data_IF_387742189634
#
_entry.id   IF_387742189634
#
_cell.length_a   1.000
_cell.length_b   1.000
_cell.length_c   1.000
_cell.angle_alpha   90.00
_cell.angle_beta   90.00
_cell.angle_gamma   90.00
#
_symmetry.space_group_name_H-M   'P 1'
#
loop_
_entity.id
_entity.type
_entity.pdbx_description
1 polymer ?
2 non-polymer ?
3 non-polymer ?
4 water ?
#
# COMPACT_ATOMS: atom_id res chain seq x y z
N UNK A 4 -11.48 14.90 1.74
CA UNK A 4 -12.44 14.98 0.61
C UNK A 4 -12.52 13.67 -0.15
N UNK A 5 -11.68 12.68 0.22
CA UNK A 5 -11.58 11.44 -0.57
C UNK A 5 -11.90 10.19 0.22
N UNK A 6 -12.92 10.29 1.06
CA UNK A 6 -13.22 9.22 2.02
C UNK A 6 -14.36 8.32 1.54
N UNK A 7 -14.12 7.00 1.51
CA UNK A 7 -15.15 6.04 1.12
C UNK A 7 -14.63 5.01 0.15
N UNK A 8 -15.32 3.87 0.07
CA UNK A 8 -15.02 2.76 -0.82
C UNK A 8 -15.69 2.89 -2.19
N UNK A 9 -16.56 3.88 -2.33
CA UNK A 9 -17.30 4.08 -3.57
C UNK A 9 -17.15 5.47 -4.07
N UNK A 10 -16.96 5.61 -5.39
CA UNK A 10 -16.90 6.92 -6.01
C UNK A 10 -18.02 6.91 -7.05
N UNK A 11 -19.13 7.58 -6.71
CA UNK A 11 -20.25 7.65 -7.61
C UNK A 11 -19.90 8.76 -8.63
N UNK A 12 -19.94 8.46 -9.92
CA UNK A 12 -19.35 9.39 -10.90
C UNK A 12 -20.24 9.49 -12.14
N UNK A 13 -20.27 10.66 -12.77
CA UNK A 13 -20.83 10.83 -14.14
C UNK A 13 -19.77 11.63 -14.93
N UNK A 14 -19.34 11.10 -16.08
CA UNK A 14 -18.28 11.70 -16.89
C UNK A 14 -18.85 12.24 -18.21
N UNK A 15 -18.36 13.38 -18.62
CA UNK A 15 -18.87 14.07 -19.84
C UNK A 15 -17.70 14.56 -20.71
N UNK A 16 -17.87 14.51 -22.04
CA UNK A 16 -17.01 15.33 -22.88
C UNK A 16 -17.40 16.80 -22.77
N UNK A 17 -16.35 17.69 -22.66
CA UNK A 17 -16.49 19.10 -22.48
C UNK A 17 -16.34 19.81 -23.82
N UNK A 18 -17.40 20.46 -24.27
CA UNK A 18 -17.43 21.15 -25.57
C UNK A 18 -16.85 22.57 -25.49
N UNK A 19 -17.08 23.29 -24.39
CA UNK A 19 -16.31 24.53 -24.18
C UNK A 19 -15.83 24.76 -22.77
N UNK A 20 -14.51 24.79 -22.62
CA UNK A 20 -13.85 25.05 -21.34
C UNK A 20 -14.21 26.40 -20.72
N UNK A 21 -14.57 27.36 -21.56
CA UNK A 21 -14.91 28.70 -21.11
C UNK A 21 -16.15 28.69 -20.22
N UNK A 22 -17.25 28.14 -20.74
CA UNK A 22 -18.52 28.05 -19.99
C UNK A 22 -18.40 27.17 -18.77
N UNK A 23 -17.64 26.08 -18.90
CA UNK A 23 -17.31 25.22 -17.75
C UNK A 23 -16.62 26.06 -16.69
N UNK A 24 -15.60 26.82 -17.08
CA UNK A 24 -14.89 27.64 -16.10
C UNK A 24 -15.72 28.76 -15.49
N UNK A 25 -16.60 29.36 -16.30
CA UNK A 25 -17.57 30.35 -15.79
C UNK A 25 -18.47 29.80 -14.70
N UNK A 26 -19.00 28.59 -14.91
CA UNK A 26 -19.79 27.89 -13.89
C UNK A 26 -19.01 27.54 -12.63
N UNK A 27 -17.78 27.07 -12.78
CA UNK A 27 -16.90 26.93 -11.65
C UNK A 27 -16.76 28.26 -10.87
N UNK A 28 -16.56 29.35 -11.61
CA UNK A 28 -16.51 30.71 -11.02
C UNK A 28 -17.87 31.07 -10.39
N UNK A 29 -18.97 30.85 -11.13
CA UNK A 29 -20.31 31.10 -10.63
C UNK A 29 -20.53 30.49 -9.24
N UNK A 30 -20.16 29.21 -9.11
CA UNK A 30 -20.60 28.39 -7.99
C UNK A 30 -19.58 28.33 -6.87
N UNK A 31 -18.61 29.25 -6.92
CA UNK A 31 -17.60 29.36 -5.89
C UNK A 31 -16.85 28.04 -5.64
N UNK A 32 -16.65 27.27 -6.71
CA UNK A 32 -15.76 26.09 -6.67
C UNK A 32 -14.38 26.37 -6.05
N UNK A 33 -13.97 25.49 -5.17
CA UNK A 33 -12.66 25.51 -4.52
C UNK A 33 -11.65 24.69 -5.35
N UNK A 34 -10.49 25.27 -5.69
CA UNK A 34 -9.50 24.47 -6.41
C UNK A 34 -8.76 23.57 -5.43
N UNK A 35 -8.74 22.28 -5.70
CA UNK A 35 -7.92 21.36 -4.94
C UNK A 35 -6.53 21.19 -5.55
N UNK A 36 -6.48 20.69 -6.79
CA UNK A 36 -5.19 20.66 -7.48
C UNK A 36 -5.44 21.16 -8.90
N UNK A 37 -4.50 21.90 -9.49
CA UNK A 37 -4.78 22.50 -10.80
C UNK A 37 -3.70 22.09 -11.77
N UNK A 38 -4.13 21.74 -12.98
CA UNK A 38 -3.21 21.42 -14.10
C UNK A 38 -2.04 20.50 -13.77
N UNK A 39 -2.33 19.41 -13.04
CA UNK A 39 -1.34 18.38 -12.77
C UNK A 39 -1.24 17.42 -13.91
N UNK A 40 -0.01 17.06 -14.24
CA UNK A 40 0.22 15.95 -15.14
C UNK A 40 0.14 14.70 -14.28
N UNK A 41 -0.79 13.81 -14.64
CA UNK A 41 -1.01 12.57 -13.92
C UNK A 41 -0.59 11.42 -14.81
N UNK A 42 0.35 10.61 -14.36
CA UNK A 42 0.80 9.47 -15.06
C UNK A 42 0.29 8.25 -14.28
N UNK A 43 -0.48 7.41 -14.93
CA UNK A 43 -1.08 6.22 -14.31
C UNK A 43 -0.49 4.98 -14.92
N UNK A 44 0.22 4.17 -14.12
CA UNK A 44 0.74 2.92 -14.62
C UNK A 44 -0.32 1.87 -14.17
N UNK A 45 -0.88 1.17 -15.14
CA UNK A 45 -1.79 0.07 -14.82
C UNK A 45 -1.03 -1.24 -14.76
N UNK A 46 -1.30 -2.02 -13.69
CA UNK A 46 -0.63 -3.31 -13.45
C UNK A 46 -1.65 -4.46 -13.54
N UNK A 47 -1.19 -5.59 -14.05
CA UNK A 47 -2.03 -6.77 -14.09
C UNK A 47 -1.15 -8.00 -14.08
N UNK A 48 -1.80 -9.14 -13.81
CA UNK A 48 -1.10 -10.41 -13.82
C UNK A 48 -0.90 -10.80 -15.30
N UNK A 49 -0.02 -11.77 -15.52
CA UNK A 49 0.44 -12.12 -16.88
C UNK A 49 -0.64 -12.68 -17.77
N UNK A 50 -1.72 -13.13 -17.16
CA UNK A 50 -2.91 -13.55 -17.90
C UNK A 50 -4.11 -12.65 -17.73
N UNK A 51 -3.87 -11.34 -17.47
CA UNK A 51 -4.90 -10.28 -17.35
C UNK A 51 -5.95 -10.64 -16.32
N UNK A 52 -5.50 -11.31 -15.26
CA UNK A 52 -6.38 -11.84 -14.23
C UNK A 52 -7.30 -10.80 -13.59
N UNK A 53 -6.77 -9.58 -13.37
CA UNK A 53 -7.57 -8.53 -12.78
C UNK A 53 -8.61 -7.97 -13.78
N UNK A 54 -8.19 -7.74 -15.00
CA UNK A 54 -9.13 -7.19 -15.99
C UNK A 54 -10.26 -8.21 -16.22
N UNK A 55 -9.96 -9.50 -16.13
CA UNK A 55 -11.00 -10.53 -16.34
C UNK A 55 -12.06 -10.51 -15.24
N UNK A 56 -11.77 -9.80 -14.13
CA UNK A 56 -12.65 -9.55 -12.97
C UNK A 56 -13.24 -8.13 -12.87
N UNK A 57 -13.05 -7.32 -13.90
CA UNK A 57 -13.49 -5.92 -13.91
C UNK A 57 -12.75 -5.06 -12.85
N UNK A 58 -11.47 -5.40 -12.63
CA UNK A 58 -10.61 -4.69 -11.70
C UNK A 58 -9.43 -4.04 -12.42
N UNK A 59 -9.13 -2.79 -12.07
CA UNK A 59 -7.92 -2.11 -12.56
C UNK A 59 -7.11 -1.77 -11.31
N UNK A 60 -5.79 -1.85 -11.43
CA UNK A 60 -4.95 -1.42 -10.32
C UNK A 60 -3.89 -0.48 -10.90
N UNK A 61 -3.71 0.64 -10.27
CA UNK A 61 -2.93 1.76 -10.82
C UNK A 61 -1.98 2.29 -9.78
N UNK A 62 -0.78 2.64 -10.26
CA UNK A 62 0.11 3.49 -9.45
C UNK A 62 0.09 4.84 -10.16
N UNK A 63 -0.36 5.85 -9.43
CA UNK A 63 -0.55 7.17 -10.01
C UNK A 63 0.50 8.18 -9.46
N UNK A 64 1.17 8.94 -10.35
CA UNK A 64 2.03 10.04 -9.93
C UNK A 64 1.47 11.36 -10.47
N UNK A 65 1.26 12.34 -9.61
CA UNK A 65 0.70 13.63 -10.02
C UNK A 65 1.74 14.71 -9.75
N UNK A 66 2.06 15.49 -10.80
CA UNK A 66 3.07 16.56 -10.71
C UNK A 66 2.47 17.86 -11.24
N UNK A 67 2.71 19.00 -10.56
CA UNK A 67 3.69 19.16 -9.49
C UNK A 67 3.17 18.97 -8.08
N UNK A 68 1.93 18.51 -7.88
CA UNK A 68 1.40 18.41 -6.50
C UNK A 68 2.17 17.44 -5.65
N UNK A 69 2.92 16.52 -6.28
CA UNK A 69 3.71 15.48 -5.61
C UNK A 69 2.93 14.26 -5.07
N UNK A 70 1.62 14.23 -5.30
CA UNK A 70 0.76 13.15 -4.78
C UNK A 70 1.13 11.82 -5.51
N UNK A 71 1.26 10.73 -4.75
CA UNK A 71 1.48 9.38 -5.28
C UNK A 71 0.43 8.48 -4.66
N UNK A 72 -0.30 7.78 -5.50
CA UNK A 72 -1.41 6.94 -5.04
C UNK A 72 -1.30 5.53 -5.60
N UNK A 73 -1.71 4.55 -4.80
CA UNK A 73 -1.99 3.20 -5.23
C UNK A 73 -3.54 3.09 -5.17
N UNK A 74 -4.10 2.66 -6.28
CA UNK A 74 -5.58 2.67 -6.53
C UNK A 74 -6.00 1.30 -6.99
N UNK A 75 -7.08 0.78 -6.39
CA UNK A 75 -7.67 -0.46 -6.87
C UNK A 75 -9.13 -0.08 -7.17
N UNK A 76 -9.47 -0.24 -8.43
CA UNK A 76 -10.78 0.10 -8.98
C UNK A 76 -11.54 -1.19 -9.28
N UNK A 77 -12.80 -1.28 -8.85
CA UNK A 77 -13.63 -2.39 -9.34
C UNK A 77 -13.73 -3.42 -8.23
N UNK A 78 -14.46 -4.53 -8.47
CA UNK A 78 -15.17 -4.84 -9.72
C UNK A 78 -16.38 -3.91 -9.84
N UNK A 79 -16.83 -3.64 -11.06
CA UNK A 79 -17.82 -2.58 -11.28
C UNK A 79 -17.19 -1.20 -11.38
N UNK A 80 -18.04 -0.18 -11.55
CA UNK A 80 -17.57 1.20 -11.72
C UNK A 80 -17.96 2.23 -10.64
N UNK A 81 -18.35 1.79 -9.46
CA UNK A 81 -18.42 2.72 -8.31
C UNK A 81 -17.31 2.39 -7.30
N UNK A 82 -17.04 1.09 -7.15
CA UNK A 82 -16.02 0.59 -6.23
C UNK A 82 -14.66 1.16 -6.61
N UNK A 83 -14.03 1.83 -5.66
CA UNK A 83 -12.73 2.46 -5.87
C UNK A 83 -12.10 2.79 -4.53
N UNK A 84 -10.85 2.36 -4.31
CA UNK A 84 -10.18 2.71 -3.09
C UNK A 84 -8.75 3.04 -3.46
N UNK A 85 -8.17 4.00 -2.75
CA UNK A 85 -6.81 4.42 -2.94
C UNK A 85 -6.07 4.66 -1.65
N UNK A 86 -4.75 4.57 -1.71
CA UNK A 86 -3.92 4.81 -0.56
C UNK A 86 -2.77 5.69 -1.00
N UNK A 87 -2.52 6.77 -0.27
CA UNK A 87 -1.28 7.53 -0.49
C UNK A 87 -0.10 6.64 -0.25
N UNK A 88 0.90 6.77 -1.08
CA UNK A 88 2.10 5.99 -0.92
C UNK A 88 3.35 6.89 -0.97
N UNK A 89 4.37 6.53 -0.20
CA UNK A 89 5.58 7.34 -0.14
C UNK A 89 6.47 7.13 -1.34
N UNK A 90 6.51 5.88 -1.83
CA UNK A 90 7.56 5.47 -2.75
C UNK A 90 6.94 4.55 -3.77
N UNK A 91 6.69 5.10 -4.96
CA UNK A 91 6.07 4.32 -6.04
C UNK A 91 6.90 3.08 -6.48
N UNK A 92 8.23 3.25 -6.63
CA UNK A 92 9.03 2.10 -7.04
C UNK A 92 9.02 0.93 -6.02
N UNK A 93 8.98 1.23 -4.72
CA UNK A 93 8.92 0.22 -3.62
C UNK A 93 7.60 -0.52 -3.77
N UNK A 94 6.52 0.23 -3.87
CA UNK A 94 5.22 -0.45 -4.03
C UNK A 94 5.12 -1.28 -5.34
N UNK A 95 5.62 -0.72 -6.46
CA UNK A 95 5.65 -1.44 -7.71
C UNK A 95 6.46 -2.80 -7.60
N UNK A 96 7.61 -2.78 -6.92
CA UNK A 96 8.41 -3.99 -6.77
C UNK A 96 7.67 -5.03 -5.91
N UNK A 97 7.03 -4.56 -4.84
CA UNK A 97 6.21 -5.43 -3.96
C UNK A 97 5.06 -6.09 -4.74
N UNK A 98 4.37 -5.32 -5.57
CA UNK A 98 3.34 -5.86 -6.42
C UNK A 98 3.87 -6.79 -7.45
N UNK A 99 5.05 -6.50 -7.99
CA UNK A 99 5.68 -7.44 -8.94
C UNK A 99 5.95 -8.78 -8.26
N UNK A 100 6.39 -8.74 -7.01
CA UNK A 100 6.60 -10.00 -6.28
C UNK A 100 5.29 -10.83 -6.21
N UNK A 101 4.14 -10.16 -6.11
CA UNK A 101 2.83 -10.82 -6.07
C UNK A 101 2.33 -11.24 -7.44
N UNK A 102 3.05 -10.84 -8.48
CA UNK A 102 2.72 -11.25 -9.84
C UNK A 102 2.11 -10.19 -10.72
N UNK A 103 2.02 -8.96 -10.23
CA UNK A 103 1.40 -7.82 -11.03
C UNK A 103 2.50 -6.99 -11.69
N UNK A 104 2.41 -6.73 -13.00
CA UNK A 104 3.48 -6.02 -13.71
C UNK A 104 2.83 -4.97 -14.64
N UNK A 105 3.58 -3.91 -14.99
CA UNK A 105 2.97 -2.87 -15.82
C UNK A 105 2.41 -3.40 -17.14
N UNK A 106 1.19 -2.97 -17.43
CA UNK A 106 0.49 -3.47 -18.60
C UNK A 106 0.36 -2.37 -19.66
N UNK A 107 0.16 -1.14 -19.18
CA UNK A 107 0.05 0.04 -20.03
C UNK A 107 0.03 1.27 -19.13
N UNK A 108 0.21 2.41 -19.77
CA UNK A 108 0.21 3.72 -19.09
C UNK A 108 -0.81 4.67 -19.72
N UNK A 109 -1.53 5.43 -18.88
CA UNK A 109 -2.47 6.49 -19.32
C UNK A 109 -1.94 7.78 -18.74
N UNK A 110 -1.71 8.77 -19.61
CA UNK A 110 -1.32 10.08 -19.14
C UNK A 110 -2.45 11.12 -19.40
N UNK A 111 -2.59 12.09 -18.50
CA UNK A 111 -3.57 13.15 -18.66
C UNK A 111 -3.16 14.40 -17.88
N UNK A 112 -3.75 15.52 -18.24
CA UNK A 112 -3.67 16.74 -17.42
C UNK A 112 -4.97 16.70 -16.64
N UNK A 113 -4.89 16.96 -15.35
CA UNK A 113 -6.09 17.00 -14.49
C UNK A 113 -6.11 18.17 -13.47
N UNK A 114 -7.28 18.76 -13.33
CA UNK A 114 -7.59 19.73 -12.26
C UNK A 114 -8.78 19.21 -11.47
N UNK A 115 -8.79 19.45 -10.17
CA UNK A 115 -9.90 18.92 -9.33
C UNK A 115 -10.41 20.10 -8.53
N UNK A 116 -11.73 20.31 -8.60
CA UNK A 116 -12.42 21.40 -7.86
C UNK A 116 -13.45 20.76 -6.93
N UNK A 117 -13.77 21.47 -5.86
CA UNK A 117 -14.89 21.06 -4.99
C UNK A 117 -16.01 22.09 -4.99
N UNK A 118 -17.27 21.62 -5.03
CA UNK A 118 -18.44 22.46 -4.75
C UNK A 118 -19.29 21.70 -3.73
N UNK A 119 -19.20 22.10 -2.47
CA UNK A 119 -19.83 21.33 -1.41
C UNK A 119 -19.31 19.89 -1.39
N UNK A 120 -20.21 18.91 -1.47
CA UNK A 120 -19.82 17.49 -1.39
C UNK A 120 -19.35 16.94 -2.73
N UNK A 121 -19.56 17.72 -3.77
CA UNK A 121 -19.23 17.31 -5.15
C UNK A 121 -17.78 17.57 -5.54
N UNK A 122 -17.18 16.62 -6.24
CA UNK A 122 -15.90 16.85 -6.87
C UNK A 122 -16.16 17.09 -8.36
N UNK A 123 -15.45 18.06 -8.96
CA UNK A 123 -15.54 18.29 -10.39
C UNK A 123 -14.12 18.17 -10.90
N UNK A 124 -13.90 17.19 -11.78
CA UNK A 124 -12.55 16.85 -12.15
C UNK A 124 -12.52 17.21 -13.63
N UNK A 125 -11.51 17.96 -14.06
CA UNK A 125 -11.47 18.41 -15.45
C UNK A 125 -10.19 17.84 -16.04
N UNK A 126 -10.33 17.06 -17.12
CA UNK A 126 -9.24 16.28 -17.66
C UNK A 126 -9.02 16.66 -19.11
N UNK A 127 -7.73 16.58 -19.52
CA UNK A 127 -7.42 16.70 -20.94
C UNK A 127 -6.55 15.51 -21.33
N UNK A 128 -6.88 14.84 -22.45
CA UNK A 128 -6.07 13.70 -22.92
C UNK A 128 -5.67 14.01 -24.36
N UNK A 129 -4.42 13.73 -24.71
CA UNK A 129 -3.95 14.01 -26.05
C UNK A 129 -4.88 13.57 -27.14
N UNK A 130 -5.31 12.37 -27.38
CA UNK A 130 -6.03 12.11 -28.55
C UNK A 130 -7.47 12.79 -28.45
N UNK A 131 -8.00 12.49 -27.32
CA UNK A 131 -9.35 12.54 -26.97
C UNK A 131 -10.03 13.83 -26.59
N UNK A 132 -9.26 14.79 -26.06
CA UNK A 132 -9.85 16.09 -25.77
C UNK A 132 -10.17 16.29 -24.30
N UNK A 133 -11.16 17.15 -24.05
CA UNK A 133 -11.50 17.54 -22.69
C UNK A 133 -12.68 16.77 -22.11
N UNK A 134 -12.59 16.45 -20.82
CA UNK A 134 -13.66 15.74 -20.13
C UNK A 134 -13.89 16.37 -18.73
N UNK A 135 -15.09 16.20 -18.19
CA UNK A 135 -15.33 16.61 -16.78
C UNK A 135 -16.08 15.49 -16.09
N UNK A 136 -15.73 15.20 -14.86
CA UNK A 136 -16.45 14.18 -14.09
C UNK A 136 -17.05 14.82 -12.86
N UNK A 137 -18.34 14.58 -12.58
CA UNK A 137 -18.94 14.98 -11.30
C UNK A 137 -18.96 13.73 -10.44
N UNK A 138 -18.47 13.83 -9.20
CA UNK A 138 -18.37 12.66 -8.34
C UNK A 138 -18.69 12.98 -6.88
N UNK A 139 -19.17 11.96 -6.17
CA UNK A 139 -19.40 11.98 -4.74
C UNK A 139 -18.88 10.67 -4.15
N UNK A 140 -18.19 10.79 -3.01
CA UNK A 140 -17.59 9.68 -2.31
C UNK A 140 -18.62 9.23 -1.33
N UNK A 141 -18.66 7.91 -1.12
CA UNK A 141 -19.43 7.27 0.00
C UNK A 141 -18.82 5.94 0.43
N UNK A 142 -19.11 5.56 1.68
CA UNK A 142 -18.65 4.29 2.22
C UNK A 142 -19.80 3.28 2.29
N UNK A 143 -20.99 3.74 1.93
CA UNK A 143 -22.22 2.99 2.10
C UNK A 143 -22.92 2.65 0.78
N UNK A 144 -22.78 1.40 0.36
CA UNK A 144 -23.45 0.93 -0.85
C UNK A 144 -24.95 1.11 -0.80
N UNK A 145 -25.49 1.10 0.43
CA UNK A 145 -26.94 1.26 0.70
C UNK A 145 -27.45 2.69 0.46
N UNK A 146 -26.54 3.57 0.01
CA UNK A 146 -26.92 4.93 -0.42
C UNK A 146 -26.45 5.33 -1.85
N UNK A 147 -25.89 4.38 -2.60
CA UNK A 147 -25.50 4.60 -4.02
C UNK A 147 -26.57 5.14 -4.97
N UNK A 148 -27.82 4.77 -4.71
CA UNK A 148 -28.97 5.18 -5.56
C UNK A 148 -29.14 6.70 -5.70
N UNK A 149 -29.21 7.35 -4.55
CA UNK A 149 -29.49 8.79 -4.45
C UNK A 149 -28.37 9.59 -5.15
N UNK A 150 -27.13 9.25 -4.75
CA UNK A 150 -25.92 9.96 -5.24
C UNK A 150 -25.79 10.09 -6.75
N UNK A 151 -26.13 8.97 -7.47
CA UNK A 151 -25.89 9.09 -8.91
C UNK A 151 -26.78 10.09 -9.68
N UNK A 152 -28.00 9.86 -9.10
CA UNK A 152 -29.00 10.72 -9.70
C UNK A 152 -28.68 12.15 -9.34
N UNK A 153 -28.36 12.38 -8.08
CA UNK A 153 -27.76 13.64 -7.59
C UNK A 153 -26.53 14.11 -8.33
N UNK A 154 -25.60 13.45 -8.74
CA UNK A 154 -24.54 13.79 -9.65
C UNK A 154 -25.26 14.22 -10.88
N UNK A 155 -26.37 13.53 -11.25
CA UNK A 155 -27.23 13.96 -12.32
C UNK A 155 -27.95 15.29 -11.96
N UNK A 156 -28.55 15.47 -10.84
CA UNK A 156 -29.11 16.82 -10.49
C UNK A 156 -28.01 17.89 -10.62
N UNK A 157 -26.89 17.69 -9.89
CA UNK A 157 -25.78 18.66 -9.95
C UNK A 157 -25.30 18.88 -11.36
N UNK A 158 -25.13 17.80 -12.11
CA UNK A 158 -24.63 17.92 -13.47
C UNK A 158 -25.66 18.71 -14.30
N UNK A 159 -26.95 18.52 -13.98
CA UNK A 159 -28.07 19.21 -14.65
C UNK A 159 -27.96 20.71 -14.38
N UNK A 160 -27.82 21.09 -13.11
CA UNK A 160 -27.57 22.51 -12.77
C UNK A 160 -26.22 23.05 -13.28
N UNK A 161 -25.35 22.17 -13.78
CA UNK A 161 -23.99 22.61 -14.08
C UNK A 161 -23.76 22.88 -15.56
N UNK A 162 -24.71 22.46 -16.41
CA UNK A 162 -24.56 22.59 -17.87
C UNK A 162 -23.86 21.41 -18.52
N UNK A 163 -23.76 20.31 -17.78
CA UNK A 163 -23.22 19.10 -18.36
C UNK A 163 -24.43 18.25 -18.72
N UNK A 164 -24.65 18.08 -20.03
CA UNK A 164 -25.87 17.46 -20.57
C UNK A 164 -25.72 15.99 -21.01
N UNK A 165 -26.82 15.23 -20.92
CA UNK A 165 -26.81 13.79 -21.29
C UNK A 165 -26.18 13.47 -22.64
N UNK A 166 -26.43 14.32 -23.63
CA UNK A 166 -25.92 14.09 -24.96
C UNK A 166 -24.40 14.05 -24.97
N UNK A 167 -23.79 14.71 -24.00
CA UNK A 167 -22.32 14.69 -23.88
C UNK A 167 -21.79 13.65 -22.93
N UNK A 168 -22.68 12.86 -22.31
CA UNK A 168 -22.17 11.87 -21.38
C UNK A 168 -21.25 10.84 -22.05
N UNK A 169 -20.21 10.43 -21.31
CA UNK A 169 -19.28 9.38 -21.74
C UNK A 169 -19.15 8.27 -20.67
N UNK A 170 -19.87 7.11 -20.84
CA UNK A 170 -19.86 6.02 -19.84
C UNK A 170 -18.55 5.21 -19.81
N UNK A 171 -17.72 5.32 -20.86
CA UNK A 171 -16.51 4.50 -20.93
C UNK A 171 -15.44 5.08 -20.00
N UNK A 172 -14.64 4.22 -19.40
CA UNK A 172 -13.41 4.60 -18.70
C UNK A 172 -12.36 5.06 -19.68
N UNK A 173 -11.33 5.75 -19.16
CA UNK A 173 -10.21 6.08 -20.07
C UNK A 173 -9.56 4.82 -20.64
N UNK A 174 -9.38 3.73 -19.86
CA UNK A 174 -8.76 2.53 -20.48
C UNK A 174 -9.62 1.97 -21.62
N UNK A 175 -10.92 2.01 -21.44
CA UNK A 175 -11.88 1.61 -22.49
C UNK A 175 -11.77 2.53 -23.71
N UNK A 176 -11.75 3.84 -23.47
CA UNK A 176 -11.58 4.81 -24.60
C UNK A 176 -10.30 4.61 -25.43
N UNK A 177 -9.23 4.11 -24.80
CA UNK A 177 -7.91 4.08 -25.37
C UNK A 177 -7.58 2.68 -25.89
N UNK A 178 -8.49 1.76 -25.63
CA UNK A 178 -8.33 0.39 -26.13
C UNK A 178 -7.42 -0.51 -25.32
N UNK A 179 -7.39 -0.25 -24.01
CA UNK A 179 -6.55 -0.99 -23.06
C UNK A 179 -7.36 -1.82 -22.03
N UNK B 4 17.65 3.51 7.23
CA UNK B 4 17.80 2.34 8.16
C UNK B 4 17.17 1.04 7.64
N UNK B 5 16.14 1.15 6.80
CA UNK B 5 15.41 -0.04 6.34
C UNK B 5 15.40 -0.14 4.82
N UNK B 6 16.60 -0.05 4.25
CA UNK B 6 16.77 0.10 2.82
C UNK B 6 17.26 -1.23 2.27
N UNK B 7 16.45 -1.84 1.41
CA UNK B 7 16.88 -3.03 0.66
C UNK B 7 15.78 -4.01 0.29
N UNK B 8 16.04 -4.82 -0.74
CA UNK B 8 15.13 -5.91 -1.03
C UNK B 8 15.56 -7.25 -0.41
N UNK B 9 16.77 -7.29 0.16
CA UNK B 9 17.21 -8.47 0.95
C UNK B 9 17.33 -8.13 2.40
N UNK B 10 16.96 -9.10 3.28
CA UNK B 10 17.19 -8.92 4.71
C UNK B 10 17.82 -10.17 5.25
N UNK B 11 19.05 -10.00 5.72
CA UNK B 11 19.69 -11.07 6.41
C UNK B 11 19.25 -11.04 7.86
N UNK B 12 18.77 -12.17 8.36
CA UNK B 12 18.24 -12.18 9.71
C UNK B 12 18.46 -13.52 10.42
N UNK B 13 18.88 -13.44 11.68
CA UNK B 13 18.99 -14.63 12.53
C UNK B 13 18.11 -14.42 13.73
N UNK B 14 17.31 -15.42 14.07
CA UNK B 14 16.45 -15.34 15.26
C UNK B 14 17.01 -16.29 16.36
N UNK B 15 16.98 -15.82 17.62
CA UNK B 15 17.56 -16.60 18.71
C UNK B 15 16.52 -16.69 19.84
N UNK B 16 16.39 -17.83 20.48
CA UNK B 16 15.78 -17.85 21.85
C UNK B 16 16.67 -17.09 22.81
N UNK B 17 16.05 -16.27 23.65
CA UNK B 17 16.81 -15.51 24.63
C UNK B 17 16.69 -16.21 25.98
N UNK B 18 17.79 -16.70 26.53
CA UNK B 18 17.72 -17.41 27.80
C UNK B 18 17.94 -16.45 28.98
N UNK B 19 18.59 -15.33 28.69
CA UNK B 19 19.02 -14.37 29.70
C UNK B 19 18.82 -12.94 29.17
N UNK B 20 17.62 -12.42 29.38
CA UNK B 20 17.28 -11.04 28.98
C UNK B 20 18.17 -9.94 29.62
N UNK B 21 18.58 -10.18 30.86
CA UNK B 21 19.44 -9.26 31.59
C UNK B 21 20.77 -9.05 30.86
N UNK B 22 21.44 -10.13 30.50
CA UNK B 22 22.68 -10.02 29.70
C UNK B 22 22.49 -9.27 28.38
N UNK B 23 21.39 -9.59 27.70
CA UNK B 23 21.10 -8.90 26.43
C UNK B 23 20.91 -7.41 26.65
N UNK B 24 20.14 -7.02 27.66
CA UNK B 24 19.92 -5.59 27.89
C UNK B 24 21.17 -4.84 28.33
N UNK B 25 22.00 -5.51 29.10
CA UNK B 25 23.24 -4.91 29.60
C UNK B 25 24.22 -4.65 28.46
N UNK B 26 24.19 -5.52 27.46
CA UNK B 26 25.02 -5.39 26.27
C UNK B 26 24.48 -4.34 25.34
N UNK B 27 23.16 -4.18 25.30
CA UNK B 27 22.61 -3.06 24.57
C UNK B 27 23.11 -1.69 25.10
N UNK B 28 23.18 -1.55 26.43
CA UNK B 28 23.74 -0.31 27.00
C UNK B 28 25.26 -0.16 26.72
N UNK B 29 26.00 -1.24 26.95
CA UNK B 29 27.46 -1.24 26.76
C UNK B 29 27.85 -0.85 25.31
N UNK B 30 27.03 -1.25 24.34
CA UNK B 30 27.31 -1.04 22.93
C UNK B 30 26.59 0.17 22.39
N UNK B 31 25.98 0.93 23.28
CA UNK B 31 25.37 2.21 22.94
C UNK B 31 24.30 2.08 21.85
N UNK B 32 23.57 0.96 21.92
CA UNK B 32 22.42 0.76 21.04
C UNK B 32 21.49 1.95 21.11
N UNK B 33 20.90 2.33 20.00
CA UNK B 33 19.84 3.31 20.03
C UNK B 33 18.47 2.65 19.84
N UNK B 34 17.52 3.01 20.71
CA UNK B 34 16.15 2.48 20.63
C UNK B 34 15.42 3.14 19.52
N UNK B 35 14.91 2.34 18.58
CA UNK B 35 14.03 2.85 17.52
C UNK B 35 12.55 2.81 17.93
N UNK B 36 12.14 1.71 18.57
CA UNK B 36 10.82 1.55 19.18
C UNK B 36 11.03 0.77 20.49
N UNK B 37 10.29 1.11 21.55
CA UNK B 37 10.46 0.34 22.79
C UNK B 37 9.12 -0.20 23.23
N UNK B 38 9.10 -1.48 23.60
CA UNK B 38 7.93 -2.14 24.12
C UNK B 38 6.64 -1.82 23.42
N UNK B 39 6.66 -1.91 22.09
CA UNK B 39 5.48 -1.71 21.30
C UNK B 39 4.66 -3.01 21.26
N UNK B 40 3.34 -2.87 21.31
CA UNK B 40 2.51 -3.97 20.88
C UNK B 40 2.45 -4.00 19.34
N UNK B 41 2.79 -5.16 18.77
CA UNK B 41 2.77 -5.37 17.31
C UNK B 41 1.70 -6.39 16.95
N UNK B 42 0.73 -5.99 16.14
CA UNK B 42 -0.30 -6.91 15.66
C UNK B 42 -0.08 -7.09 14.14
N UNK B 43 0.25 -8.31 13.74
CA UNK B 43 0.50 -8.68 12.34
C UNK B 43 -0.61 -9.50 11.81
N UNK B 44 -1.26 -8.98 10.75
CA UNK B 44 -2.30 -9.71 10.06
C UNK B 44 -1.69 -10.31 8.84
N UNK B 45 -1.67 -11.62 8.79
CA UNK B 45 -1.13 -12.35 7.61
C UNK B 45 -2.24 -12.56 6.58
N UNK B 46 -1.92 -12.24 5.32
CA UNK B 46 -2.93 -12.29 4.27
C UNK B 46 -2.54 -13.31 3.19
N UNK B 47 -3.52 -14.05 2.67
CA UNK B 47 -3.23 -14.96 1.55
C UNK B 47 -4.51 -15.17 0.71
N UNK B 48 -4.37 -15.72 -0.50
CA UNK B 48 -5.49 -16.03 -1.38
C UNK B 48 -6.13 -17.30 -0.79
N UNK B 49 -7.40 -17.49 -1.09
CA UNK B 49 -8.08 -18.70 -0.63
C UNK B 49 -7.33 -20.03 -0.79
N UNK B 50 -6.64 -20.23 -1.91
CA UNK B 50 -5.88 -21.43 -2.17
C UNK B 50 -4.44 -21.42 -1.65
N UNK B 51 -4.13 -20.45 -0.79
CA UNK B 51 -2.74 -20.29 -0.25
C UNK B 51 -1.68 -20.10 -1.32
N UNK B 52 -2.05 -19.37 -2.39
CA UNK B 52 -1.17 -19.07 -3.49
C UNK B 52 0.19 -18.51 -3.07
N UNK B 53 0.21 -17.69 -2.03
CA UNK B 53 1.48 -17.01 -1.63
C UNK B 53 2.33 -18.02 -0.85
N UNK B 54 1.71 -18.69 0.11
CA UNK B 54 2.48 -19.69 0.84
C UNK B 54 3.14 -20.72 -0.04
N UNK B 55 2.42 -21.15 -1.09
CA UNK B 55 2.96 -22.10 -2.04
C UNK B 55 4.20 -21.60 -2.78
N UNK B 56 4.38 -20.27 -2.81
CA UNK B 56 5.58 -19.67 -3.37
C UNK B 56 6.61 -19.26 -2.29
N UNK B 57 6.39 -19.68 -1.04
CA UNK B 57 7.15 -19.24 0.14
C UNK B 57 7.18 -17.70 0.17
N UNK B 58 6.01 -17.11 -0.01
CA UNK B 58 5.75 -15.69 0.25
C UNK B 58 4.80 -15.53 1.40
N UNK B 59 5.11 -14.60 2.32
CA UNK B 59 4.20 -14.19 3.37
C UNK B 59 3.88 -12.71 3.13
N UNK B 60 2.66 -12.30 3.44
CA UNK B 60 2.29 -10.88 3.29
C UNK B 60 1.60 -10.47 4.57
N UNK B 61 2.08 -9.38 5.14
CA UNK B 61 1.65 -8.90 6.45
C UNK B 61 1.26 -7.44 6.47
N UNK B 62 0.17 -7.14 7.20
CA UNK B 62 -0.12 -5.78 7.54
C UNK B 62 0.13 -5.68 9.02
N UNK B 63 1.02 -4.80 9.37
CA UNK B 63 1.46 -4.66 10.77
C UNK B 63 1.11 -3.30 11.32
N UNK B 64 0.59 -3.32 12.53
CA UNK B 64 0.37 -2.10 13.28
C UNK B 64 1.24 -2.14 14.57
N UNK B 65 1.94 -1.07 14.89
CA UNK B 65 2.77 -1.06 16.10
C UNK B 65 2.33 0.11 16.97
N UNK B 66 2.00 -0.14 18.24
CA UNK B 66 1.58 0.92 19.16
C UNK B 66 2.44 0.85 20.42
N UNK B 67 2.82 2.01 20.98
CA UNK B 67 2.33 3.36 20.62
C UNK B 67 3.13 4.17 19.59
N UNK B 68 4.10 3.57 18.91
CA UNK B 68 4.87 4.28 17.89
C UNK B 68 3.96 4.81 16.77
N UNK B 69 2.80 4.16 16.54
CA UNK B 69 1.93 4.46 15.41
C UNK B 69 2.42 4.04 14.01
N UNK B 70 3.50 3.26 13.93
CA UNK B 70 4.06 2.74 12.65
C UNK B 70 3.06 1.72 12.08
N UNK B 71 2.81 1.81 10.76
CA UNK B 71 1.99 0.83 10.07
C UNK B 71 2.77 0.48 8.81
N UNK B 72 2.84 -0.82 8.52
CA UNK B 72 3.67 -1.37 7.47
C UNK B 72 2.89 -2.41 6.70
N UNK B 73 3.14 -2.44 5.39
CA UNK B 73 2.73 -3.52 4.51
C UNK B 73 4.06 -4.21 4.12
N UNK B 74 4.14 -5.54 4.37
CA UNK B 74 5.42 -6.24 4.28
C UNK B 74 5.17 -7.44 3.36
N UNK B 75 6.04 -7.61 2.37
CA UNK B 75 5.98 -8.82 1.53
C UNK B 75 7.32 -9.54 1.70
N UNK B 76 7.28 -10.73 2.29
CA UNK B 76 8.48 -11.56 2.50
C UNK B 76 8.53 -12.59 1.41
N UNK B 77 9.70 -12.83 0.82
CA UNK B 77 9.88 -13.95 -0.13
C UNK B 77 9.83 -13.41 -1.52
N UNK B 78 9.80 -14.30 -2.57
CA UNK B 78 9.68 -15.75 -2.39
C UNK B 78 11.00 -16.32 -1.86
N UNK B 79 10.89 -17.19 -0.82
CA UNK B 79 12.04 -17.88 -0.25
C UNK B 79 12.96 -16.94 0.54
N UNK B 80 14.14 -17.45 0.91
CA UNK B 80 14.93 -16.93 1.94
C UNK B 80 15.59 -15.60 1.57
N UNK B 81 15.67 -14.73 2.57
CA UNK B 81 16.39 -13.47 2.50
C UNK B 81 15.75 -12.32 1.69
N UNK B 82 14.60 -12.53 1.06
CA UNK B 82 13.91 -11.46 0.30
C UNK B 82 12.83 -10.88 1.20
N UNK B 83 12.84 -9.56 1.33
CA UNK B 83 11.82 -8.88 2.11
C UNK B 83 11.76 -7.45 1.67
N UNK B 84 10.54 -6.93 1.45
CA UNK B 84 10.36 -5.51 1.19
C UNK B 84 9.19 -5.03 2.06
N UNK B 85 9.28 -3.78 2.51
CA UNK B 85 8.17 -3.18 3.23
C UNK B 85 7.94 -1.74 2.78
N UNK B 86 6.69 -1.29 2.93
CA UNK B 86 6.27 0.10 2.70
C UNK B 86 5.49 0.64 3.92
N UNK B 87 5.76 1.86 4.34
CA UNK B 87 4.89 2.50 5.34
C UNK B 87 3.57 2.75 4.68
N UNK B 88 2.50 2.59 5.43
CA UNK B 88 1.16 2.86 4.97
C UNK B 88 0.46 3.70 6.04
N UNK B 89 -0.53 4.48 5.63
CA UNK B 89 -1.23 5.35 6.58
C UNK B 89 -2.36 4.63 7.30
N UNK B 90 -2.90 3.58 6.71
CA UNK B 90 -4.19 3.02 7.17
C UNK B 90 -4.24 1.56 6.81
N UNK B 91 -4.06 0.71 7.84
CA UNK B 91 -4.14 -0.73 7.69
C UNK B 91 -5.44 -1.22 7.09
N UNK B 92 -6.55 -0.72 7.65
CA UNK B 92 -7.87 -1.13 7.22
C UNK B 92 -8.07 -0.85 5.72
N UNK B 93 -7.51 0.30 5.29
CA UNK B 93 -7.68 0.76 3.87
C UNK B 93 -6.89 -0.17 2.95
N UNK B 94 -5.63 -0.41 3.30
CA UNK B 94 -4.85 -1.36 2.44
C UNK B 94 -5.40 -2.77 2.52
N UNK B 95 -5.87 -3.18 3.71
CA UNK B 95 -6.50 -4.45 3.85
C UNK B 95 -7.69 -4.68 2.88
N UNK B 96 -8.52 -3.65 2.69
CA UNK B 96 -9.69 -3.73 1.87
C UNK B 96 -9.25 -3.81 0.39
N UNK B 97 -8.21 -3.03 0.08
CA UNK B 97 -7.65 -3.07 -1.25
C UNK B 97 -7.11 -4.44 -1.61
N UNK B 98 -6.39 -5.05 -0.66
CA UNK B 98 -5.88 -6.36 -0.92
C UNK B 98 -6.96 -7.45 -0.99
N UNK B 99 -8.02 -7.27 -0.20
CA UNK B 99 -9.20 -8.13 -0.27
C UNK B 99 -9.83 -8.12 -1.66
N UNK B 100 -9.96 -6.92 -2.26
CA UNK B 100 -10.38 -6.82 -3.66
C UNK B 100 -9.58 -7.64 -4.62
N UNK B 101 -8.25 -7.70 -4.42
CA UNK B 101 -7.39 -8.55 -5.21
C UNK B 101 -7.37 -10.05 -4.84
N UNK B 102 -8.11 -10.40 -3.79
CA UNK B 102 -8.22 -11.80 -3.44
C UNK B 102 -7.42 -12.25 -2.23
N UNK B 103 -6.86 -11.33 -1.46
CA UNK B 103 -6.03 -11.72 -0.29
C UNK B 103 -6.80 -11.35 0.95
N UNK B 104 -6.96 -12.31 1.86
CA UNK B 104 -7.80 -12.13 3.02
C UNK B 104 -7.05 -12.62 4.23
N UNK B 105 -7.41 -12.12 5.43
CA UNK B 105 -6.76 -12.53 6.69
C UNK B 105 -6.80 -14.02 6.86
N UNK B 106 -5.62 -14.60 7.09
CA UNK B 106 -5.45 -16.02 7.23
C UNK B 106 -5.27 -16.31 8.74
N UNK B 107 -4.53 -15.44 9.41
CA UNK B 107 -4.31 -15.55 10.89
C UNK B 107 -3.59 -14.24 11.34
N UNK B 108 -3.49 -14.05 12.65
CA UNK B 108 -2.91 -12.86 13.24
C UNK B 108 -1.89 -13.33 14.27
N UNK B 109 -0.79 -12.60 14.36
CA UNK B 109 0.22 -12.83 15.38
C UNK B 109 0.37 -11.55 16.11
N UNK B 110 0.38 -11.66 17.45
CA UNK B 110 0.67 -10.53 18.30
C UNK B 110 1.93 -10.75 19.14
N UNK B 111 2.67 -9.69 19.40
CA UNK B 111 3.87 -9.75 20.20
C UNK B 111 4.16 -8.37 20.79
N UNK B 112 5.06 -8.35 21.76
CA UNK B 112 5.69 -7.11 22.20
C UNK B 112 7.08 -7.09 21.57
N UNK B 113 7.44 -5.92 21.07
CA UNK B 113 8.72 -5.82 20.39
C UNK B 113 9.39 -4.50 20.68
N UNK B 114 10.69 -4.56 20.96
CA UNK B 114 11.54 -3.39 20.93
C UNK B 114 12.57 -3.57 19.80
N UNK B 115 12.87 -2.46 19.14
CA UNK B 115 13.83 -2.45 18.02
C UNK B 115 14.92 -1.45 18.36
N UNK B 116 16.17 -1.91 18.27
CA UNK B 116 17.40 -1.10 18.55
C UNK B 116 18.28 -1.16 17.30
N UNK B 117 19.09 -0.12 17.14
CA UNK B 117 20.16 -0.09 16.13
C UNK B 117 21.51 -0.04 16.83
N UNK B 118 22.48 -0.83 16.32
CA UNK B 118 23.90 -0.68 16.68
C UNK B 118 24.63 -0.63 15.32
N UNK B 119 25.12 0.54 14.94
CA UNK B 119 25.67 0.74 13.58
C UNK B 119 24.71 0.24 12.53
N UNK B 120 25.21 -0.66 11.66
CA UNK B 120 24.43 -1.19 10.54
C UNK B 120 23.46 -2.29 10.94
N UNK B 121 23.56 -2.74 12.19
CA UNK B 121 22.74 -3.88 12.64
C UNK B 121 21.44 -3.44 13.27
N UNK B 122 20.41 -4.25 13.08
CA UNK B 122 19.11 -4.09 13.77
C UNK B 122 19.03 -5.22 14.78
N UNK B 123 18.67 -4.92 16.02
CA UNK B 123 18.41 -6.01 16.98
C UNK B 123 17.01 -5.78 17.51
N UNK B 124 16.18 -6.81 17.39
CA UNK B 124 14.80 -6.73 17.86
C UNK B 124 14.71 -7.64 19.12
N UNK B 125 13.95 -7.25 20.15
CA UNK B 125 13.74 -8.07 21.34
C UNK B 125 12.22 -8.27 21.43
N UNK B 126 11.81 -9.51 21.29
CA UNK B 126 10.39 -9.92 21.16
C UNK B 126 9.94 -10.78 22.33
N UNK B 127 8.69 -10.60 22.75
CA UNK B 127 8.05 -11.53 23.68
C UNK B 127 6.73 -11.95 23.09
N UNK B 128 6.52 -13.26 23.00
CA UNK B 128 5.25 -13.83 22.51
C UNK B 128 4.65 -14.64 23.62
N UNK B 129 3.42 -14.33 23.98
CA UNK B 129 2.76 -14.97 25.12
C UNK B 129 2.90 -16.50 25.14
N UNK B 130 2.54 -17.22 24.09
CA UNK B 130 2.63 -18.69 24.40
C UNK B 130 4.04 -19.33 24.31
N UNK B 131 4.96 -18.47 23.86
CA UNK B 131 6.20 -19.03 23.45
C UNK B 131 7.44 -18.60 24.19
N UNK B 132 7.65 -17.42 24.52
CA UNK B 132 8.87 -17.02 25.20
C UNK B 132 9.49 -15.77 24.63
N UNK B 133 10.77 -15.57 24.95
CA UNK B 133 11.54 -14.40 24.51
C UNK B 133 12.51 -14.74 23.37
N UNK B 134 12.56 -13.86 22.37
CA UNK B 134 13.43 -14.07 21.21
C UNK B 134 14.15 -12.78 20.90
N UNK B 135 15.26 -12.88 20.15
CA UNK B 135 15.87 -11.68 19.59
C UNK B 135 16.26 -11.97 18.16
N UNK B 136 16.04 -10.98 17.27
CA UNK B 136 16.42 -11.16 15.85
C UNK B 136 17.55 -10.18 15.60
N UNK B 137 18.58 -10.61 14.90
CA UNK B 137 19.67 -9.70 14.46
C UNK B 137 19.62 -9.63 12.93
N UNK B 138 19.58 -8.40 12.36
CA UNK B 138 19.25 -8.28 10.93
C UNK B 138 19.99 -7.13 10.26
N UNK B 139 20.19 -7.27 8.93
CA UNK B 139 20.85 -6.21 8.18
C UNK B 139 20.10 -6.26 6.85
N UNK B 140 19.67 -5.10 6.33
CA UNK B 140 19.00 -5.09 5.01
C UNK B 140 20.02 -4.61 4.00
N UNK B 141 19.89 -5.14 2.77
CA UNK B 141 20.77 -4.74 1.69
C UNK B 141 20.10 -4.91 0.34
N UNK B 142 20.51 -4.14 -0.68
CA UNK B 142 20.12 -4.45 -2.06
C UNK B 142 21.07 -5.35 -2.81
N UNK B 143 22.17 -5.73 -2.18
CA UNK B 143 23.26 -6.41 -2.86
C UNK B 143 23.31 -7.89 -2.53
N UNK B 144 22.98 -8.74 -3.50
CA UNK B 144 22.96 -10.17 -3.26
C UNK B 144 24.40 -10.75 -3.08
N UNK B 145 25.43 -10.02 -3.54
CA UNK B 145 26.80 -10.61 -3.48
C UNK B 145 27.45 -10.69 -2.08
N UNK B 146 26.85 -10.08 -1.06
CA UNK B 146 27.45 -10.00 0.28
C UNK B 146 26.64 -10.75 1.36
N UNK B 147 25.62 -11.51 0.96
CA UNK B 147 24.68 -12.08 1.90
C UNK B 147 25.32 -13.07 2.86
N UNK B 148 26.31 -13.82 2.40
CA UNK B 148 26.97 -14.79 3.30
C UNK B 148 27.79 -14.06 4.38
N UNK B 149 28.53 -13.06 3.95
CA UNK B 149 29.33 -12.21 4.85
C UNK B 149 28.46 -11.55 5.86
N UNK B 150 27.33 -11.01 5.40
CA UNK B 150 26.44 -10.28 6.28
C UNK B 150 25.86 -11.24 7.31
N UNK B 151 25.46 -12.44 6.89
CA UNK B 151 24.90 -13.40 7.86
C UNK B 151 25.94 -13.81 8.90
N UNK B 152 27.18 -13.96 8.48
CA UNK B 152 28.25 -14.31 9.42
C UNK B 152 28.50 -13.16 10.39
N UNK B 153 28.42 -11.93 9.91
CA UNK B 153 28.55 -10.73 10.76
C UNK B 153 27.45 -10.68 11.79
N UNK B 154 26.24 -11.05 11.39
CA UNK B 154 25.12 -11.09 12.33
C UNK B 154 25.34 -12.10 13.44
N UNK B 155 25.85 -13.27 13.12
CA UNK B 155 26.05 -14.31 14.11
C UNK B 155 27.13 -13.85 15.12
N UNK B 156 28.21 -13.22 14.64
CA UNK B 156 29.26 -12.68 15.54
C UNK B 156 28.69 -11.63 16.46
N UNK B 157 28.01 -10.68 15.83
CA UNK B 157 27.33 -9.63 16.55
C UNK B 157 26.41 -10.23 17.64
N UNK B 158 25.59 -11.21 17.30
CA UNK B 158 24.67 -11.82 18.28
C UNK B 158 25.40 -12.46 19.47
N UNK B 159 26.55 -13.12 19.20
CA UNK B 159 27.28 -13.85 20.29
C UNK B 159 27.66 -12.84 21.38
N UNK B 160 27.90 -11.64 20.93
CA UNK B 160 28.28 -10.48 21.72
C UNK B 160 27.20 -10.05 22.72
N UNK B 161 25.95 -10.47 22.46
CA UNK B 161 24.82 -10.17 23.37
C UNK B 161 24.48 -11.39 24.21
N UNK B 162 25.30 -12.42 24.10
CA UNK B 162 25.09 -13.69 24.83
C UNK B 162 24.14 -14.64 24.14
N UNK B 163 23.88 -14.38 22.85
CA UNK B 163 23.03 -15.22 22.02
C UNK B 163 23.90 -16.20 21.28
N UNK B 164 23.85 -17.45 21.73
CA UNK B 164 24.74 -18.50 21.24
C UNK B 164 24.20 -19.23 20.02
N UNK B 165 25.14 -19.68 19.18
CA UNK B 165 24.83 -20.54 18.06
C UNK B 165 23.74 -21.55 18.38
N UNK B 166 23.77 -22.18 19.58
CA UNK B 166 22.78 -23.22 19.93
C UNK B 166 21.37 -22.74 20.36
N UNK B 167 21.19 -21.43 20.46
CA UNK B 167 19.88 -20.89 20.80
C UNK B 167 19.19 -20.42 19.51
N UNK B 168 19.89 -20.57 18.38
CA UNK B 168 19.34 -20.14 17.09
C UNK B 168 18.00 -20.87 16.80
N UNK B 169 17.07 -20.11 16.25
CA UNK B 169 15.75 -20.64 15.99
C UNK B 169 15.41 -20.44 14.53
N UNK B 170 15.61 -21.51 13.69
CA UNK B 170 15.28 -21.31 12.27
C UNK B 170 13.79 -21.22 11.94
N UNK B 171 12.90 -21.67 12.82
CA UNK B 171 11.44 -21.57 12.49
C UNK B 171 10.93 -20.15 12.67
N UNK B 172 9.99 -19.76 11.81
CA UNK B 172 9.32 -18.44 11.91
C UNK B 172 8.26 -18.46 12.98
N UNK B 173 7.79 -17.30 13.40
CA UNK B 173 6.71 -17.28 14.36
C UNK B 173 5.44 -17.96 13.84
N UNK B 174 5.13 -17.75 12.54
CA UNK B 174 3.98 -18.41 11.99
C UNK B 174 4.12 -19.94 12.16
N UNK B 175 5.30 -20.51 11.90
CA UNK B 175 5.54 -21.98 12.06
C UNK B 175 5.42 -22.38 13.52
N UNK B 176 5.99 -21.56 14.41
CA UNK B 176 6.01 -21.89 15.86
C UNK B 176 4.63 -21.87 16.47
N UNK B 177 3.70 -21.13 15.86
CA UNK B 177 2.33 -20.98 16.33
C UNK B 177 1.35 -21.85 15.59
N UNK B 178 1.87 -22.72 14.74
CA UNK B 178 1.08 -23.70 13.99
C UNK B 178 0.31 -23.20 12.77
N UNK B 179 0.76 -22.06 12.23
CA UNK B 179 0.19 -21.42 11.03
C UNK B 179 1.06 -21.58 9.75
#
# INVERSE_FOLDING_TARGET
MSEHFVGKYEVELKFRVMDLTTLHEQLVAQKATAFTLNNHEKDIYLDANGQDLAKQQISMVLREMNPSGIRLWIVKGPGAERCEASNIEDVSKVQSMLATLGYHPAFTIEKQRSIYFVGKFHITVDHLTGLGDFAEIAIMTDDATELDKLKAECRDFANTFGLQVDQQEPRSYRQLLGF
MSEHFVGKYEVELKFRVMDLTTLHEQLVAQKATAFTLNNHEKDIYLDANGQDLAKQQISMVLREMNPSGIRLWIVKGPGAERCEASNIEDVSKVQSMLATLGYHPAFTIEKQRSIYFVGKFHITVDHLTGLGDFAEIAIMTDDATELDKLKAECRDFANTFGLQVDQQEPRSYRQLLGF
#
